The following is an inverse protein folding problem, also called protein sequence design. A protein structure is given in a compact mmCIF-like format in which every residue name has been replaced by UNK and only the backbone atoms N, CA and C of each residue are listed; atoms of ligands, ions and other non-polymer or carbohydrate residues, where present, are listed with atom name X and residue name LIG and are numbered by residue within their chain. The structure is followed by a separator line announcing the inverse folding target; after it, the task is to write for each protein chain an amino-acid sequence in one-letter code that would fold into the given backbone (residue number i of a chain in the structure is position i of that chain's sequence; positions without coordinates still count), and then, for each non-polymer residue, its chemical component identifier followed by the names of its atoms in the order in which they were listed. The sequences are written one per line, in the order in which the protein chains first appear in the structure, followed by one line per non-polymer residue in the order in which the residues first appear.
data_IF_192742640410
#
_entry.id   IF_192742640410
#
_cell.length_a   1.000
_cell.length_b   1.000
_cell.length_c   1.000
_cell.angle_alpha   90.00
_cell.angle_beta   90.00
_cell.angle_gamma   90.00
#
_symmetry.space_group_name_H-M   'P 1'
#
loop_
_entity.id
_entity.type
_entity.pdbx_description
1 polymer ?
#
# COMPACT_ATOMS: atom_id res chain seq x y z
N UNK A 1 19.27 -5.54 11.39
CA UNK A 1 18.11 -4.24 12.02
C UNK A 1 17.03 -4.72 11.06
N UNK A 2 16.09 -4.04 11.19
CA UNK A 2 14.61 -3.27 10.80
C UNK A 2 14.07 -2.06 10.61
N UNK A 3 13.10 -2.02 9.45
CA UNK A 3 13.00 -0.95 9.04
C UNK A 3 11.22 -1.06 8.99
N UNK A 4 10.51 -0.13 9.51
CA UNK A 4 8.63 0.07 9.59
C UNK A 4 8.92 1.21 9.28
N UNK A 5 8.12 0.76 7.65
CA UNK A 5 7.31 1.81 6.78
C UNK A 5 5.95 2.11 7.02
N UNK A 6 5.47 2.54 8.33
CA UNK A 6 4.20 3.12 8.95
C UNK A 6 3.91 3.66 9.38
N UNK A 7 2.30 4.77 9.04
CA UNK A 7 2.09 4.50 8.22
C UNK A 7 2.30 4.75 6.77
N UNK A 8 2.63 4.52 5.90
CA UNK A 8 2.78 4.40 4.32
C UNK A 8 2.04 5.58 3.91
N UNK A 9 2.76 6.96 3.56
CA UNK A 9 1.74 8.17 3.19
C UNK A 9 2.66 8.68 1.76
N UNK A 10 3.63 7.87 1.29
CA UNK A 10 3.84 8.27 0.10
C UNK A 10 5.73 7.17 -0.05
N UNK A 11 5.22 7.38 -2.01
CA UNK A 11 6.37 6.79 -2.82
C UNK A 11 7.64 7.17 -2.15
N UNK A 12 8.48 5.98 -1.55
CA UNK A 12 10.08 5.94 -1.15
C UNK A 12 10.81 6.28 -2.10
N UNK A 13 10.61 5.65 -3.42
CA UNK A 13 11.60 6.13 -4.52
C UNK A 13 12.17 4.78 -4.06
N UNK A 14 13.61 5.22 -4.59
CA UNK A 14 14.84 3.92 -4.36
C UNK A 14 15.08 3.81 -3.39
N UNK A 15 15.07 2.34 -2.61
CA UNK A 15 15.54 2.53 -0.98
C UNK A 15 16.97 1.59 -0.82
N UNK A 16 17.59 2.22 -0.60
CA UNK A 16 18.99 1.38 0.41
C UNK A 16 18.62 0.57 1.62
N UNK A 17 18.26 -0.58 0.95
CA UNK A 17 18.19 -2.01 1.93
C UNK A 17 19.25 -2.63 2.48
N UNK A 18 20.53 -2.24 2.16
CA UNK A 18 22.02 -3.21 2.77
C UNK A 18 21.97 -3.14 4.52
N UNK A 19 22.27 -4.05 4.79
CA UNK A 19 22.66 -4.63 6.13
C UNK A 19 21.04 -4.59 6.93
N UNK A 20 19.89 -4.31 5.98
CA UNK A 20 18.93 -4.50 6.51
C UNK A 20 18.53 -6.25 6.77
N UNK A 21 17.82 -6.62 8.06
CA UNK A 21 17.34 -7.99 8.11
C UNK A 21 15.92 -8.19 8.00
N UNK A 22 15.28 -7.03 7.74
CA UNK A 22 13.42 -7.57 7.16
C UNK A 22 13.20 -5.98 7.41
N UNK A 23 12.07 -5.87 6.19
CA UNK A 23 11.11 -4.94 5.89
C UNK A 23 9.89 -5.22 6.90
N UNK A 24 9.18 -4.24 7.09
CA UNK A 24 7.53 -4.22 7.73
C UNK A 24 7.19 -2.69 6.74
N UNK A 25 5.66 -2.75 6.54
CA UNK A 25 5.25 -2.15 5.25
C UNK A 25 3.68 -2.09 6.06
N UNK A 26 2.89 -0.98 6.44
CA UNK A 26 1.40 -0.69 6.89
C UNK A 26 0.84 0.51 6.34
N UNK A 27 -0.22 0.64 6.26
CA UNK A 27 -1.14 1.54 6.32
C UNK A 27 -2.08 2.32 7.28
N UNK A 28 -2.44 3.46 7.52
CA UNK A 28 -2.66 4.53 9.19
C UNK A 28 -3.84 3.62 9.68
N UNK A 29 -4.00 3.91 10.92
CA UNK A 29 -5.28 3.03 11.81
C UNK A 29 -5.64 4.75 12.18
N UNK A 30 -6.62 4.85 12.63
CA UNK A 30 -7.95 5.61 13.36
C UNK A 30 -8.75 6.88 12.52
N UNK A 31 -9.26 7.97 13.36
CA UNK A 31 -10.26 8.58 13.03
C UNK A 31 -9.61 9.17 11.79
N UNK A 32 -8.86 9.56 11.51
CA UNK A 32 -8.06 10.56 10.82
C UNK A 32 -7.16 9.39 9.44
N UNK A 33 -7.22 8.41 9.64
CA UNK A 33 -6.70 7.63 8.89
C UNK A 33 -6.20 7.90 7.16
N UNK A 34 -5.58 7.78 7.14
CA UNK A 34 -5.30 8.34 4.94
C UNK A 34 -5.22 6.83 4.35
N UNK A 35 -5.28 6.66 3.15
CA UNK A 35 -5.29 5.53 2.55
C UNK A 35 -3.75 5.53 1.67
N UNK A 36 -3.55 4.42 2.16
CA UNK A 36 -2.11 3.66 1.77
C UNK A 36 -2.26 3.30 -0.05
N UNK A 37 -1.52 3.84 -1.30
CA UNK A 37 -1.62 3.70 -2.28
C UNK A 37 -0.39 2.28 -2.21
N UNK A 38 -1.16 1.31 -3.55
CA UNK A 38 -1.22 -0.07 -3.48
C UNK A 38 0.90 0.30 -3.77
N UNK A 39 1.02 1.15 -5.13
CA UNK A 39 2.05 1.42 -5.64
C UNK A 39 3.20 1.10 -4.51
N UNK A 40 2.62 1.88 -3.24
CA UNK A 40 4.11 2.31 -2.42
C UNK A 40 4.40 0.93 -1.28
N UNK A 41 3.39 0.23 -1.32
CA UNK A 41 3.96 -1.36 -0.59
C UNK A 41 4.19 -2.01 -1.58
N UNK A 42 3.63 -2.09 -3.05
CA UNK A 42 4.04 -3.15 -4.26
C UNK A 42 5.98 -2.74 -4.67
N UNK A 43 6.02 -1.71 -4.57
CA UNK A 43 7.23 -1.12 -4.76
C UNK A 43 8.68 -1.22 -3.39
N UNK A 44 7.83 -0.82 -2.49
CA UNK A 44 9.15 -1.51 -1.54
C UNK A 44 9.18 -2.78 -1.56
N UNK A 45 8.09 -3.80 -1.34
CA UNK A 45 7.94 -5.42 -1.59
C UNK A 45 9.06 -5.75 -2.60
N UNK A 46 8.67 -5.49 -3.94
CA UNK A 46 9.83 -5.86 -5.09
C UNK A 46 11.25 -5.15 -5.06
N UNK A 47 11.59 -4.39 -4.11
CA UNK A 47 12.43 -3.95 -3.95
C UNK A 47 13.06 -4.78 -2.73
N UNK A 48 12.47 -5.25 -1.83
CA UNK A 48 12.58 -6.27 -0.93
C UNK A 48 12.99 -7.54 -1.06
N UNK A 49 12.08 -7.98 -2.14
CA UNK A 49 12.34 -9.52 -2.68
C UNK A 49 13.76 -9.42 -3.80
N UNK A 50 13.96 -8.49 -4.65
CA UNK A 50 15.12 -8.05 -5.60
C UNK A 50 16.82 -7.96 -4.40
N UNK A 51 16.38 -7.49 -3.36
CA UNK A 51 17.26 -7.53 -2.24
C UNK A 51 17.48 -8.85 -1.86
N UNK A 52 17.08 -9.66 -1.51
CA UNK A 52 16.74 -10.59 -0.60
C UNK A 52 16.77 -10.74 0.62
N UNK A 53 15.53 -9.43 1.23
CA UNK A 53 15.52 -8.93 2.27
C UNK A 53 14.06 -9.19 2.68
N UNK A 54 13.79 -9.85 3.97
CA UNK A 54 12.31 -10.45 3.90
C UNK A 54 11.35 -8.97 4.02
N UNK A 55 10.52 -9.14 3.50
CA UNK A 55 9.25 -7.74 3.80
C UNK A 55 7.63 -8.75 4.01
N UNK A 56 7.33 -7.68 5.06
CA UNK A 56 5.87 -8.16 5.77
C UNK A 56 5.16 -6.89 5.94
N UNK A 57 3.94 -7.19 5.24
CA UNK A 57 2.65 -6.52 4.65
C UNK A 57 2.13 -6.68 6.29
N UNK A 58 1.71 -5.44 7.12
CA UNK A 58 1.13 -5.81 8.19
C UNK A 58 -0.71 -5.28 7.91
N UNK A 59 -1.05 -4.65 7.12
CA UNK A 59 -2.09 -4.30 7.30
C UNK A 59 -2.35 -3.00 6.30
N UNK A 60 -3.83 -2.69 5.60
CA UNK A 60 -3.81 -1.67 4.69
C UNK A 60 -4.37 -0.74 5.82
N UNK A 61 -4.44 -0.56 6.85
CA UNK A 61 -5.05 0.36 7.77
C UNK A 61 -6.86 0.53 7.86
N UNK A 62 -6.99 1.65 7.78
CA UNK A 62 -8.58 1.96 7.76
C UNK A 62 -9.35 1.58 6.40
N UNK A 63 -8.44 1.64 5.28
CA UNK A 63 -9.38 1.85 3.95
C UNK A 63 -8.65 0.35 3.44
N UNK A 64 -9.66 0.39 2.42
CA UNK A 64 -9.05 -0.34 1.14
C UNK A 64 -9.10 -0.30 -0.10
N UNK A 65 -8.32 -0.61 -0.88
CA UNK A 65 -8.82 -0.18 -2.56
C UNK A 65 -9.35 -1.45 -2.66
N UNK A 66 -10.25 -0.57 -3.56
CA UNK A 66 -11.50 -1.62 -4.11
C UNK A 66 -11.33 -1.33 -5.74
N UNK A 67 -11.10 -0.15 -5.91
CA UNK A 67 -11.08 0.49 -7.39
C UNK A 67 -9.96 0.09 -8.30
N UNK A 68 -9.18 -0.30 -9.42
CA UNK A 68 -7.67 0.20 -9.75
C UNK A 68 -7.90 0.11 -10.85
N UNK A 69 -7.68 1.42 -11.74
CA UNK A 69 -7.99 1.58 -13.18
C UNK A 69 -6.87 2.28 -13.76
N UNK A 70 -6.19 1.49 -14.68
CA UNK A 70 -5.30 2.37 -15.59
C UNK A 70 -5.92 3.30 -16.69
N UNK A 71 -5.34 4.26 -17.61
CA UNK A 71 -6.01 4.89 -18.16
C UNK A 71 -6.60 4.84 -19.66
N UNK A 72 -6.19 3.40 -19.78
CA UNK A 72 -6.32 2.70 -20.64
C UNK A 72 -7.72 1.29 -20.60
N UNK A 73 -8.18 1.29 -19.92
CA UNK A 73 -9.43 0.48 -19.21
C UNK A 73 -10.70 0.80 -19.93
N UNK A 74 -11.01 0.25 -20.81
CA UNK A 74 -12.20 0.32 -21.50
C UNK A 74 -13.05 0.82 -20.61
N UNK A 75 -13.36 0.54 -19.59
CA UNK A 75 -14.63 0.99 -18.01
C UNK A 75 -14.36 2.23 -17.28
N UNK A 76 -12.86 3.00 -18.16
CA UNK A 76 -12.44 4.70 -17.13
C UNK A 76 -13.72 5.23 -16.75
N UNK A 77 -14.52 5.31 -17.57
CA UNK A 77 -15.91 5.91 -17.42
C UNK A 77 -17.06 5.86 -16.01
N UNK A 78 -16.72 4.46 -15.49
CA UNK A 78 -17.27 4.33 -14.30
C UNK A 78 -16.23 4.56 -12.98
N UNK A 79 -16.42 5.81 -12.74
CA UNK A 79 -15.46 6.22 -11.80
C UNK A 79 -16.99 5.89 -10.55
N UNK A 80 -16.31 5.84 -8.94
CA UNK A 80 -17.17 5.88 -8.02
C UNK A 80 -16.89 6.80 -7.60
N UNK A 81 -18.54 7.79 -7.43
CA UNK A 81 -18.41 8.41 -6.91
C UNK A 81 -17.77 9.02 -4.93
N UNK A 82 -17.32 9.89 -5.18
CA UNK A 82 -16.48 10.58 -3.59
C UNK A 82 -17.12 10.55 -2.81
N UNK A 83 -17.24 10.10 -1.17
CA UNK A 83 -17.71 10.50 -0.25
C UNK A 83 -16.55 10.56 1.01
N UNK A 84 -16.95 10.81 2.53
CA UNK A 84 -16.02 10.88 3.11
C UNK A 84 -15.50 9.25 3.77
N UNK A 85 -16.07 8.37 3.26
CA UNK A 85 -15.83 6.95 3.40
C UNK A 85 -15.19 6.28 2.27
N UNK A 86 -15.03 7.13 0.89
CA UNK A 86 -15.03 6.66 -0.57
C UNK A 86 -14.37 7.80 -1.18
N UNK A 87 -12.74 7.64 -1.40
CA UNK A 87 -11.53 8.86 -1.89
C UNK A 87 -10.80 7.84 -2.75
N UNK A 88 -10.26 8.92 -3.86
CA UNK A 88 -9.59 8.53 -4.74
C UNK A 88 -7.76 8.86 -4.19
N UNK A 89 -6.74 8.53 -4.26
CA UNK A 89 -5.56 9.19 -4.70
C UNK A 89 -4.69 8.66 -5.86
N UNK A 90 -3.64 9.05 -5.78
CA UNK A 90 -2.74 9.03 -6.88
C UNK A 90 -1.51 8.65 -6.30
N UNK A 91 -0.68 8.30 -6.75
CA UNK A 91 1.15 7.75 -6.86
C UNK A 91 1.59 8.75 -5.96
N UNK A 92 1.53 10.22 -5.97
CA UNK A 92 1.93 11.46 -5.30
C UNK A 92 1.22 11.67 -3.71
N UNK A 93 0.55 10.83 -3.29
CA UNK A 93 -0.23 10.99 -2.52
C UNK A 93 -1.53 11.64 -2.32
N UNK A 94 -1.82 12.72 -3.16
CA UNK A 94 -2.65 13.94 -3.78
C UNK A 94 -3.80 13.40 -4.08
N UNK A 95 -5.22 14.15 -4.06
CA UNK A 95 -5.85 13.86 -4.69
C UNK A 95 -6.09 14.12 -5.69
N UNK A 96 -6.81 13.57 -7.46
CA UNK A 96 -6.85 13.64 -8.26
C UNK A 96 -6.20 13.13 -9.67
N UNK A 97 -6.81 12.75 -10.46
CA UNK A 97 -6.41 11.83 -11.73
C UNK A 97 -4.67 12.37 -12.71
N UNK A 98 -3.97 12.23 -12.38
CA UNK A 98 -2.38 12.36 -12.94
C UNK A 98 -1.94 11.68 -13.59
N UNK A 99 -3.44 11.35 -15.02
CA UNK A 99 -3.18 10.71 -16.30
C UNK A 99 -3.21 9.32 -16.93
N UNK A 100 -2.30 8.47 -15.47
CA UNK A 100 -1.96 7.10 -15.92
C UNK A 100 -3.07 6.07 -15.27
N UNK A 101 -2.96 6.31 -13.93
CA UNK A 101 -3.47 5.41 -13.32
C UNK A 101 -4.29 6.17 -11.51
N UNK A 102 -5.71 5.44 -11.64
CA UNK A 102 -6.78 6.09 -10.64
C UNK A 102 -6.85 4.60 -9.08
N UNK A 103 -7.11 5.27 -8.23
CA UNK A 103 -6.95 4.12 -6.99
C UNK A 103 -7.81 4.62 -6.38
N UNK A 104 -9.41 4.15 -5.70
CA UNK A 104 -10.55 4.47 -5.31
C UNK A 104 -10.11 3.22 -4.06
N UNK A 105 -10.30 4.21 -3.10
CA UNK A 105 -10.62 3.15 -1.41
C UNK A 105 -11.99 3.60 -0.71
N UNK A 106 -12.19 2.41 -0.27
CA UNK A 106 -12.84 2.90 1.23
C UNK A 106 -12.85 2.37 2.19
N UNK A 107 -13.28 3.42 3.27
CA UNK A 107 -13.02 3.20 4.33
C UNK A 107 -13.61 2.02 5.04
N UNK A 108 -13.02 0.70 5.44
CA UNK A 108 -14.00 -0.54 5.86
C UNK A 108 -13.56 -1.14 7.26
N UNK A 109 -12.49 -0.02 7.74
CA UNK A 109 -12.23 -0.29 9.30
C UNK A 109 -11.09 -1.27 9.14
N UNK A 110 -9.94 -1.31 10.42
CA UNK A 110 -8.75 -1.54 10.50
C UNK A 110 -9.19 -2.95 10.29
N UNK A 111 -10.21 -4.05 10.63
CA UNK A 111 -10.36 -5.54 11.02
C UNK A 111 -10.83 -5.95 9.28
N UNK A 112 -11.28 -5.04 8.69
CA UNK A 112 -12.20 -5.97 7.27
C UNK A 112 -10.88 -5.26 6.26
N UNK A 113 -9.93 -4.34 6.45
CA UNK A 113 -8.79 -3.66 5.49
C UNK A 113 -8.05 -4.53 5.09
N UNK A 114 -7.76 -5.54 5.98
CA UNK A 114 -6.86 -6.83 5.61
C UNK A 114 -5.58 -7.43 5.38
N UNK A 115 -4.68 -8.18 5.42
CA UNK A 115 -3.61 -8.65 4.98
C UNK A 115 -3.02 -9.16 4.04
N UNK A 116 -4.05 -8.62 2.69
CA UNK A 116 -3.54 -9.20 0.80
C UNK A 116 -3.01 -8.36 0.19
N UNK A 117 -1.97 -8.39 -0.14
CA UNK A 117 -1.74 -7.44 -1.13
C UNK A 117 -1.51 -8.26 -2.25
N UNK A 118 -2.06 -7.73 -3.64
CA UNK A 118 -2.26 -8.70 -4.30
C UNK A 118 -2.42 -10.03 -4.72
N UNK A 119 -3.71 -10.17 -3.52
CA UNK A 119 -4.21 -11.54 -3.19
C UNK A 119 -3.11 -12.80 -2.65
N UNK A 120 -1.96 -12.20 -1.54
CA UNK A 120 -1.71 -13.39 -0.61
C UNK A 120 -1.16 -12.35 0.46
N UNK A 121 -0.91 -12.69 1.51
CA UNK A 121 0.05 -12.88 2.67
C UNK A 121 1.22 -12.62 2.24
N UNK A 122 1.99 -11.37 2.82
CA UNK A 122 3.06 -11.16 2.78
C UNK A 122 3.50 -11.24 3.94
N UNK A 123 4.13 -12.61 5.19
CA UNK A 123 4.94 -12.77 6.37
C UNK A 123 5.83 -12.93 6.46
N UNK A 124 7.37 -12.42 5.83
CA UNK A 124 8.24 -12.86 6.16
C UNK A 124 8.70 -12.28 7.24
N UNK A 125 9.85 -12.66 7.86
CA UNK A 125 10.31 -12.37 9.46
C UNK A 125 11.66 -12.99 9.21
N UNK A 126 12.66 -12.25 9.34
CA UNK A 126 13.93 -12.91 9.73
C UNK A 126 14.01 -14.35 10.55
N UNK A 127 14.55 -15.18 9.89
CA UNK A 127 15.17 -16.47 11.15
C UNK A 127 15.36 -16.25 12.38
N UNK A 128 14.89 -17.13 13.39
CA UNK A 128 15.41 -16.60 14.77
C UNK A 128 16.23 -17.60 14.65
N UNK A 129 17.62 -16.93 14.53
CA UNK A 129 19.16 -17.47 15.10
C UNK A 129 18.63 -18.65 15.67
N UNK A 130 18.74 -19.37 15.92
CA UNK A 130 18.84 -21.04 17.07
C UNK A 130 19.88 -21.02 17.87
#
# INVERSE_FOLDING_TARGET
RFVSYEPALGSLGEVDLSGLDWVLCGGETGPKARPMHPDWARSLRDQCQAAGVPFFFKQWGEWAPFYDRDKDDPDWRNIPKESPSVCRTNLAGGHGFHGDRIVYFRKVGKKAAGRLLDGREWNEMPEVAR
#
